data_IF_799838605748
#
_entry.id   IF_799838605748
#
_cell.length_a   1.000
_cell.length_b   1.000
_cell.length_c   1.000
_cell.angle_alpha   90.00
_cell.angle_beta   90.00
_cell.angle_gamma   90.00
#
_symmetry.space_group_name_H-M   'P 1'
#
loop_
_entity.id
_entity.type
_entity.pdbx_description
1 polymer ?
#
# COMPACT_ATOMS: atom_id res chain seq x y z
N UNK A 1 -18.34 2.80 10.15
CA UNK A 1 -17.21 2.26 10.67
C UNK A 1 -16.15 3.30 9.77
N UNK A 2 -15.68 4.58 10.09
CA UNK A 2 -13.93 5.03 9.73
C UNK A 2 -13.05 4.14 9.73
N UNK A 3 -12.74 3.81 8.35
CA UNK A 3 -11.15 2.92 8.52
C UNK A 3 -9.89 3.62 9.19
N UNK A 4 -9.65 2.71 9.82
CA UNK A 4 -8.18 3.29 10.75
C UNK A 4 -7.11 3.35 9.64
N UNK A 5 -6.45 4.23 10.23
CA UNK A 5 -4.84 4.67 9.81
C UNK A 5 -3.61 3.97 10.94
N UNK A 6 -2.74 4.14 9.75
CA UNK A 6 -1.42 3.25 10.44
C UNK A 6 -1.13 4.68 11.46
N UNK A 7 -0.41 4.20 12.13
CA UNK A 7 0.18 5.23 13.37
C UNK A 7 1.18 6.34 12.51
N UNK A 8 0.84 7.60 13.54
CA UNK A 8 1.43 8.48 12.70
C UNK A 8 3.21 8.64 12.46
N UNK A 9 3.93 7.77 13.95
CA UNK A 9 5.73 7.36 14.07
C UNK A 9 5.90 7.21 12.69
N UNK A 10 4.80 5.64 12.14
CA UNK A 10 5.33 5.15 11.11
C UNK A 10 5.63 5.66 10.03
N UNK A 11 4.51 6.80 9.58
CA UNK A 11 4.49 7.27 8.65
C UNK A 11 5.33 9.32 8.68
N UNK A 12 5.61 9.59 9.52
CA UNK A 12 6.34 10.84 10.02
C UNK A 12 7.47 10.30 10.87
N UNK A 13 8.76 11.47 10.32
CA UNK A 13 9.73 11.02 10.58
C UNK A 13 10.34 12.78 10.80
N UNK A 14 11.34 12.75 11.75
CA UNK A 14 11.81 14.20 12.03
C UNK A 14 13.61 13.98 10.87
N UNK A 15 13.53 15.09 10.39
CA UNK A 15 15.08 15.17 9.63
C UNK A 15 15.37 14.13 8.85
N UNK A 16 15.02 13.47 8.97
CA UNK A 16 15.63 11.69 8.06
C UNK A 16 14.71 11.07 8.19
N UNK A 17 14.59 10.08 6.60
CA UNK A 17 14.17 8.76 6.59
C UNK A 17 14.71 7.84 7.46
N UNK A 18 13.26 7.31 8.13
CA UNK A 18 13.83 6.00 9.08
C UNK A 18 13.85 4.40 8.41
N UNK A 19 14.45 3.80 8.08
CA UNK A 19 14.90 2.24 7.70
C UNK A 19 14.34 1.30 8.63
N UNK A 20 13.94 0.23 8.87
CA UNK A 20 13.86 -0.62 9.93
C UNK A 20 14.17 -1.57 9.48
N UNK A 21 14.64 -2.90 10.35
CA UNK A 21 15.04 -4.11 10.21
C UNK A 21 14.11 -5.01 9.35
N UNK A 22 12.82 -4.69 10.22
CA UNK A 22 11.96 -5.72 9.73
C UNK A 22 9.93 -4.91 10.10
N UNK A 23 9.86 -4.44 8.88
CA UNK A 23 8.97 -3.84 8.48
C UNK A 23 7.57 -4.13 9.42
N UNK A 24 7.59 -6.15 8.93
CA UNK A 24 6.33 -6.74 9.22
C UNK A 24 6.00 -6.91 10.32
N UNK A 25 7.10 -6.65 11.64
CA UNK A 25 6.37 -6.65 13.04
C UNK A 25 6.49 -5.48 13.31
N UNK A 26 6.45 -4.28 13.36
CA UNK A 26 6.28 -2.73 13.15
C UNK A 26 4.53 -2.70 12.78
N UNK A 27 4.54 -3.32 11.74
CA UNK A 27 2.80 -2.99 11.28
C UNK A 27 1.73 -4.07 12.05
N UNK A 28 2.39 -4.87 12.52
CA UNK A 28 1.59 -6.06 13.28
C UNK A 28 0.31 -5.81 13.97
N UNK A 29 0.37 -4.88 14.88
CA UNK A 29 -0.33 -4.39 15.29
C UNK A 29 -1.64 -3.48 14.68
N UNK A 30 -1.03 -2.64 13.34
CA UNK A 30 -1.68 -2.16 12.31
C UNK A 30 -2.52 -3.55 11.22
N UNK A 31 -1.75 -4.62 11.72
CA UNK A 31 -2.51 -5.70 10.14
C UNK A 31 -3.77 -6.19 11.26
N UNK A 32 -3.69 -6.15 12.32
CA UNK A 32 -4.50 -6.82 13.77
C UNK A 32 -5.80 -5.73 13.43
N UNK A 33 -5.56 -4.40 13.67
CA UNK A 33 -6.58 -3.16 13.56
C UNK A 33 -7.00 -3.44 12.33
N UNK A 34 -6.65 -3.87 11.48
CA UNK A 34 -7.30 -3.64 9.60
C UNK A 34 -8.15 -5.01 9.97
N UNK A 35 -7.46 -6.24 9.98
CA UNK A 35 -8.41 -7.57 10.19
C UNK A 35 -9.92 -7.24 10.71
N UNK A 36 -9.59 -6.70 12.19
CA UNK A 36 -10.51 -7.14 12.86
C UNK A 36 -12.06 -5.14 12.03
N UNK A 37 -11.13 -4.55 11.62
CA UNK A 37 -12.17 -3.60 11.12
C UNK A 37 -12.62 -4.21 10.03
N UNK A 38 -12.23 -5.15 8.48
CA UNK A 38 -13.13 -5.56 7.98
C UNK A 38 -14.11 -6.87 7.94
N UNK A 39 -13.50 -7.50 9.09
CA UNK A 39 -14.44 -8.69 9.68
C UNK A 39 -16.22 -8.27 10.28
N UNK A 40 -15.54 -7.31 11.08
CA UNK A 40 -16.69 -6.48 11.58
C UNK A 40 -17.61 -5.65 10.65
N UNK A 41 -17.06 -5.36 9.71
CA UNK A 41 -17.52 -4.48 8.58
C UNK A 41 -18.25 -5.36 7.35
N UNK A 42 -18.16 -6.57 7.20
CA UNK A 42 -18.62 -7.82 6.66
C UNK A 42 -17.99 -9.11 6.87
N UNK A 43 -19.16 -9.24 7.59
CA UNK A 43 -18.94 -10.52 8.41
C UNK A 43 -19.52 -11.84 7.16
N UNK A 44 -19.97 -11.38 6.47
CA UNK A 44 -19.73 -13.12 4.87
C UNK A 44 -18.72 -13.12 4.43
N UNK A 45 -17.83 -11.85 4.66
CA UNK A 45 -16.46 -11.56 3.44
C UNK A 45 -15.15 -11.46 4.56
N UNK A 46 -14.53 -12.75 4.78
CA UNK A 46 -13.17 -12.88 4.99
C UNK A 46 -12.49 -11.47 3.99
N UNK A 47 -11.72 -10.71 4.74
CA UNK A 47 -10.61 -9.59 4.04
C UNK A 47 -9.24 -9.97 5.26
N UNK A 48 -8.42 -10.29 4.23
CA UNK A 48 -6.87 -10.30 4.82
C UNK A 48 -6.24 -8.81 5.43
N UNK A 49 -5.28 -9.02 6.42
CA UNK A 49 -4.71 -7.91 6.98
C UNK A 49 -4.39 -6.83 5.93
N UNK A 50 -3.66 -5.95 6.25
CA UNK A 50 -3.12 -4.72 5.45
C UNK A 50 -1.75 -5.41 4.77
N UNK A 51 -1.31 -5.67 5.20
CA UNK A 51 -0.13 -6.24 4.27
C UNK A 51 -0.31 -7.22 3.36
N UNK A 52 -1.05 -8.41 3.94
CA UNK A 52 -1.30 -9.45 2.57
C UNK A 52 -2.33 -8.53 1.64
N UNK A 53 -3.12 -8.12 2.11
CA UNK A 53 -3.53 -6.64 0.98
C UNK A 53 -3.14 -6.01 -0.17
N UNK A 54 -2.20 -5.81 0.46
CA UNK A 54 -0.70 -4.87 -0.78
C UNK A 54 0.11 -5.68 -0.88
N UNK A 55 0.52 -6.45 -0.29
CA UNK A 55 1.36 -7.82 -1.26
C UNK A 55 0.62 -8.59 -2.71
N UNK A 56 -0.26 -8.66 -2.35
CA UNK A 56 -1.54 -9.29 -3.26
C UNK A 56 -2.04 -8.48 -4.38
N UNK A 57 -1.94 -6.99 -3.95
CA UNK A 57 -2.45 -6.22 -4.85
C UNK A 57 -1.36 -5.86 -5.86
N UNK A 58 0.35 -5.74 -5.29
CA UNK A 58 1.27 -5.50 -6.17
C UNK A 58 1.75 -6.27 -6.98
N UNK A 59 1.79 -7.88 -6.52
CA UNK A 59 1.51 -9.18 -7.19
C UNK A 59 0.87 -9.38 -8.53
N UNK A 60 -0.12 -8.73 -8.58
CA UNK A 60 -1.19 -8.43 -9.24
C UNK A 60 -1.15 -7.93 -10.39
N UNK A 61 -0.62 -8.31 -11.79
CA UNK A 61 0.12 -7.14 -13.21
C UNK A 61 -1.43 -6.96 -13.52
N UNK A 62 -1.15 -5.98 -13.51
CA UNK A 62 -2.21 -4.77 -14.07
C UNK A 62 -1.75 -4.02 -15.48
N UNK A 63 -2.47 -5.19 -16.98
CA UNK A 63 -2.37 -4.64 -18.47
C UNK A 63 -2.31 -3.51 -18.40
N UNK A 64 -3.31 -2.48 -18.19
CA UNK A 64 -3.92 -1.17 -18.43
C UNK A 64 -2.47 -0.30 -17.46
N UNK A 65 -2.86 -0.62 -16.56
CA UNK A 65 -1.00 0.13 -15.65
C UNK A 65 -0.14 -0.07 -16.50
N UNK A 66 0.49 -0.82 -17.09
CA UNK A 66 1.61 -1.39 -17.96
C UNK A 66 1.95 -0.61 -18.98
N UNK A 67 0.51 0.25 -19.54
CA UNK A 67 0.56 1.22 -20.97
C UNK A 67 0.90 2.56 -19.98
N UNK A 68 1.21 2.75 -18.72
CA UNK A 68 1.18 4.03 -18.74
C UNK A 68 2.21 5.29 -18.81
N UNK A 69 3.45 4.40 -19.36
CA UNK A 69 4.65 5.36 -19.35
C UNK A 69 4.34 6.04 -20.72
N UNK A 70 3.66 4.96 -21.47
CA UNK A 70 3.28 5.14 -23.46
C UNK A 70 2.06 6.47 -23.07
N UNK A 71 1.24 6.64 -21.97
CA UNK A 71 -0.02 7.20 -22.02
C UNK A 71 0.88 8.98 -21.57
N UNK A 72 1.98 8.67 -21.23
CA UNK A 72 2.44 9.80 -20.22
C UNK A 72 2.80 10.55 -21.37
N UNK A 73 3.96 9.73 -22.21
CA UNK A 73 4.48 10.35 -23.25
C UNK A 73 3.48 10.53 -24.72
N UNK A 74 2.35 10.42 -24.96
CA UNK A 74 1.48 10.74 -25.93
C UNK A 74 0.68 11.89 -25.19
N UNK A 75 0.45 12.22 -24.18
CA UNK A 75 0.61 13.78 -23.68
C UNK A 75 1.23 14.49 -23.71
N UNK A 76 3.00 14.32 -24.06
CA UNK A 76 3.77 15.23 -24.54
C UNK A 76 4.36 15.38 -23.21
N UNK A 77 4.51 14.89 -21.92
CA UNK A 77 5.63 14.88 -21.58
C UNK A 77 6.85 13.91 -21.68
N UNK A 78 7.82 14.61 -21.19
CA UNK A 78 8.83 14.18 -21.67
C UNK A 78 9.62 13.70 -20.29
N UNK A 79 9.84 12.04 -20.13
CA UNK A 79 10.26 11.49 -18.63
C UNK A 79 12.06 11.20 -18.85
N UNK A 80 12.30 11.89 -19.82
CA UNK A 80 13.77 11.40 -19.71
C UNK A 80 14.63 10.21 -19.36
N UNK A 81 13.74 9.52 -20.25
CA UNK A 81 14.10 7.82 -19.63
C UNK A 81 15.43 7.50 -20.32
N UNK A 82 16.55 6.97 -19.75
CA UNK A 82 17.91 6.22 -20.20
C UNK A 82 17.42 5.45 -20.72
N UNK A 83 17.68 4.58 -22.11
CA UNK A 83 17.69 4.08 -23.37
C UNK A 83 18.28 2.54 -23.04
#
# INVERSE_FOLDING_TARGET
QLKPRMDMELRMFENKYKCFDNYSELIKEYDEIMQTYYDLRQANKRVDSFSNQVVAKLKNINPVRQKIINNIIEQGFDIKLEK
#
